data_IF_601265888695
#
_entry.id   IF_601265888695
#
_cell.length_a   1.000
_cell.length_b   1.000
_cell.length_c   1.000
_cell.angle_alpha   90.00
_cell.angle_beta   90.00
_cell.angle_gamma   90.00
#
_symmetry.space_group_name_H-M   'P 1'
#
loop_
_entity.id
_entity.type
_entity.pdbx_description
1 polymer ?
#
# COMPACT_ATOMS: atom_id res chain seq x y z
N UNK A 1 -28.71 -7.74 4.38
CA UNK A 1 -27.69 -7.31 4.32
C UNK A 1 -26.44 -7.94 4.10
N UNK A 2 -25.44 -7.86 3.82
CA UNK A 2 -24.58 -8.73 2.97
C UNK A 2 -23.82 -9.18 4.25
N UNK A 3 -24.02 -10.53 4.49
CA UNK A 3 -22.95 -11.60 5.00
C UNK A 3 -21.87 -11.47 4.45
N UNK A 4 -21.34 -10.94 3.54
CA UNK A 4 -20.56 -10.92 2.17
C UNK A 4 -19.35 -10.14 2.07
N UNK A 5 -19.41 -9.36 2.51
CA UNK A 5 -18.15 -8.56 2.80
C UNK A 5 -16.79 -9.17 3.05
N UNK A 6 -16.79 -9.74 4.02
CA UNK A 6 -15.81 -10.36 4.66
C UNK A 6 -16.17 -12.25 4.33
N UNK A 7 -16.75 -12.35 3.34
CA UNK A 7 -17.11 -13.35 2.30
C UNK A 7 -16.68 -13.13 0.93
N UNK A 8 -16.54 -11.91 0.77
CA UNK A 8 -16.13 -11.22 -0.51
C UNK A 8 -14.97 -10.68 -0.96
N UNK A 9 -14.39 -10.54 0.43
CA UNK A 9 -12.71 -9.71 0.52
C UNK A 9 -12.18 -11.20 0.54
N UNK A 10 -12.26 -12.44 0.71
CA UNK A 10 -11.25 -13.55 0.62
C UNK A 10 -10.68 -13.63 2.00
N UNK A 11 -11.44 -12.82 3.05
CA UNK A 11 -11.15 -12.57 4.75
C UNK A 11 -11.85 -13.73 5.44
N UNK A 12 -11.45 -14.86 5.50
CA UNK A 12 -11.52 -15.78 6.64
C UNK A 12 -10.89 -16.01 7.88
N UNK A 13 -10.13 -15.14 7.49
CA UNK A 13 -9.34 -14.96 8.82
C UNK A 13 -7.92 -13.76 9.07
N UNK A 14 -7.74 -13.49 9.49
CA UNK A 14 -6.06 -12.76 9.36
C UNK A 14 -5.10 -13.98 9.38
N UNK A 15 -5.26 -15.24 9.34
CA UNK A 15 -4.52 -16.37 9.31
C UNK A 15 -4.50 -17.35 8.04
N UNK A 16 -5.67 -17.00 7.13
CA UNK A 16 -5.80 -17.67 6.30
C UNK A 16 -6.09 -16.08 5.08
N UNK A 17 -5.10 -15.87 4.56
CA UNK A 17 -4.54 -15.13 3.40
C UNK A 17 -4.82 -15.61 1.92
N UNK A 18 -6.04 -15.48 1.17
CA UNK A 18 -6.24 -15.84 -0.15
C UNK A 18 -5.33 -15.69 -1.28
N UNK A 19 -4.37 -14.57 -0.97
CA UNK A 19 -2.92 -14.25 -1.75
C UNK A 19 -1.67 -15.45 -1.44
N UNK A 20 -1.75 -15.32 -0.27
CA UNK A 20 -0.97 -16.54 0.19
C UNK A 20 -0.95 -18.33 0.00
N UNK A 21 -2.74 -18.41 -0.41
CA UNK A 21 -2.66 -19.51 -0.92
C UNK A 21 -2.66 -20.03 -2.10
N UNK A 22 -2.69 -18.62 -2.99
CA UNK A 22 -2.83 -18.66 -4.29
C UNK A 22 -1.14 -19.10 -4.60
N UNK A 23 0.15 -17.93 -3.96
CA UNK A 23 1.00 -18.63 -4.10
C UNK A 23 1.64 -19.87 -3.78
N UNK A 24 1.20 -20.22 -2.75
CA UNK A 24 1.79 -21.78 -2.25
C UNK A 24 0.85 -22.61 -2.84
N UNK A 25 0.17 -22.51 -4.29
CA UNK A 25 -0.35 -23.19 -5.06
C UNK A 25 0.38 -22.91 -5.99
N UNK A 26 0.63 -21.50 -6.77
CA UNK A 26 1.56 -21.82 -8.05
C UNK A 26 2.83 -22.17 -7.67
N UNK A 27 2.77 -22.20 -6.39
CA UNK A 27 4.92 -22.80 -6.63
C UNK A 27 4.63 -24.48 -6.48
N UNK A 28 3.22 -25.09 -5.97
CA UNK A 28 3.54 -26.47 -6.21
C UNK A 28 2.85 -26.94 -7.46
N UNK A 29 1.62 -26.30 -7.85
CA UNK A 29 0.71 -26.69 -8.92
C UNK A 29 0.38 -25.82 -10.09
N UNK A 30 0.00 -26.42 -11.24
CA UNK A 30 -0.56 -25.37 -12.42
C UNK A 30 -2.08 -26.10 -12.43
N UNK A 31 -2.78 -27.29 -11.91
CA UNK A 31 -3.68 -27.69 -12.22
C UNK A 31 -5.03 -26.87 -11.66
N UNK A 32 -6.61 -26.69 -12.74
CA UNK A 32 -7.27 -25.81 -12.88
C UNK A 32 -8.66 -26.91 -11.12
N UNK A 33 -7.80 -27.77 -10.74
CA UNK A 33 -8.67 -27.92 -9.87
C UNK A 33 -8.06 -27.33 -8.13
N UNK A 34 -7.14 -27.16 -8.32
CA UNK A 34 -6.48 -26.07 -7.26
C UNK A 34 -7.38 -24.96 -7.38
N UNK A 35 -7.63 -23.96 -8.35
CA UNK A 35 -8.46 -22.66 -8.49
C UNK A 35 -9.35 -23.01 -7.76
N UNK A 36 -10.30 -24.31 -8.16
CA UNK A 36 -11.65 -24.26 -8.08
C UNK A 36 -11.68 -24.47 -6.41
N UNK A 37 -10.82 -24.98 -6.07
CA UNK A 37 -10.72 -25.36 -4.58
C UNK A 37 -10.46 -23.90 -3.73
N UNK A 38 -9.97 -23.31 -4.48
CA UNK A 38 -9.26 -22.00 -3.90
C UNK A 38 -10.75 -20.84 -4.34
N UNK A 39 -11.29 -20.94 -5.04
CA UNK A 39 -12.48 -20.15 -5.30
C UNK A 39 -13.53 -20.64 -4.42
N UNK A 40 -13.68 -21.42 -4.50
CA UNK A 40 -15.17 -22.25 -3.15
C UNK A 40 -14.95 -21.55 -1.93
N UNK A 41 -13.27 -22.14 -0.92
CA UNK A 41 -12.76 -21.51 -0.39
C UNK A 41 -13.26 -20.40 0.36
N UNK A 42 -13.10 -19.57 -0.58
CA UNK A 42 -13.36 -18.30 -0.50
C UNK A 42 -14.16 -17.55 -0.84
N UNK A 43 -15.50 -18.17 -1.28
CA UNK A 43 -16.37 -17.87 -2.20
C UNK A 43 -16.07 -16.63 -3.24
N UNK A 44 -15.13 -16.78 -4.10
CA UNK A 44 -15.21 -15.95 -4.74
C UNK A 44 -15.28 -16.78 -6.60
N UNK A 45 -15.55 -15.89 -7.47
CA UNK A 45 -15.12 -16.74 -9.19
C UNK A 45 -14.16 -17.23 -9.12
N UNK A 46 -13.99 -18.08 -10.07
CA UNK A 46 -12.92 -18.73 -10.62
C UNK A 46 -12.05 -17.88 -11.44
N UNK A 47 -12.90 -16.99 -12.24
CA UNK A 47 -12.53 -15.73 -13.30
C UNK A 47 -11.38 -14.85 -12.32
N UNK A 48 -12.08 -14.75 -10.87
CA UNK A 48 -11.36 -13.60 -10.21
C UNK A 48 -9.83 -14.30 -9.67
N UNK A 49 -9.83 -15.24 -9.44
CA UNK A 49 -8.49 -16.66 -9.42
C UNK A 49 -7.68 -16.19 -10.63
N UNK A 50 -7.90 -16.49 -11.06
CA UNK A 50 -7.43 -16.37 -13.11
C UNK A 50 -7.15 -15.18 -13.09
N UNK A 51 -7.60 -14.19 -12.90
CA UNK A 51 -7.53 -12.66 -13.27
C UNK A 51 -6.12 -11.94 -12.04
N UNK A 52 -6.40 -12.06 -10.83
CA UNK A 52 -5.37 -12.26 -10.14
C UNK A 52 -3.85 -13.02 -10.19
N UNK A 53 -4.09 -14.33 -10.58
CA UNK A 53 -2.79 -15.03 -10.88
C UNK A 53 -2.11 -14.78 -12.44
N UNK A 54 -3.18 -13.77 -13.11
CA UNK A 54 -2.56 -12.99 -14.44
C UNK A 54 -2.08 -11.74 -14.00
N UNK A 55 -2.33 -11.02 -12.89
CA UNK A 55 -2.17 -9.77 -12.35
C UNK A 55 -1.06 -9.20 -12.14
N UNK A 56 -0.55 -10.20 -10.87
CA UNK A 56 0.15 -10.08 -9.94
C UNK A 56 1.33 -11.04 -10.35
N UNK A 57 2.45 -10.15 -10.59
CA UNK A 57 3.68 -10.94 -10.84
C UNK A 57 4.33 -12.02 -10.21
N UNK A 58 4.28 -12.01 -8.85
CA UNK A 58 4.75 -12.51 -8.15
C UNK A 58 3.53 -14.60 -7.79
N UNK A 59 2.60 -14.20 -8.56
CA UNK A 59 1.84 -14.85 -8.37
C UNK A 59 1.90 -16.11 -10.22
N UNK A 60 2.61 -15.43 -11.08
CA UNK A 60 2.69 -15.94 -12.47
C UNK A 60 3.80 -17.09 -12.46
N UNK A 61 3.17 -18.56 -13.07
CA UNK A 61 4.01 -19.49 -13.07
C UNK A 61 5.29 -18.96 -14.19
N UNK A 62 5.37 -18.99 -14.95
CA UNK A 62 6.67 -18.25 -15.78
C UNK A 62 7.82 -17.64 -14.03
N UNK A 63 7.30 -16.86 -13.34
CA UNK A 63 7.74 -16.29 -12.30
C UNK A 63 8.55 -16.86 -11.08
N UNK A 64 7.92 -17.91 -10.98
CA UNK A 64 8.24 -19.54 -9.92
C UNK A 64 9.86 -19.49 -9.84
N UNK A 65 10.64 -19.43 -10.87
CA UNK A 65 12.18 -20.18 -10.58
C UNK A 65 12.95 -18.43 -10.65
N UNK A 66 12.30 -17.28 -10.53
CA UNK A 66 13.00 -16.33 -10.11
C UNK A 66 13.49 -15.73 -8.84
N UNK A 67 14.53 -15.13 -8.49
CA UNK A 67 14.98 -14.97 -7.41
C UNK A 67 15.09 -13.34 -7.39
N UNK A 68 15.25 -12.63 -8.37
CA UNK A 68 15.63 -11.23 -8.49
C UNK A 68 14.52 -10.42 -9.78
N UNK A 69 13.50 -9.48 -9.12
CA UNK A 69 12.74 -9.02 -10.24
C UNK A 69 13.11 -7.48 -10.39
N UNK A 70 13.52 -7.00 -11.92
CA UNK A 70 13.81 -5.65 -12.15
C UNK A 70 12.42 -4.64 -12.57
N UNK A 71 12.50 -3.63 -11.78
CA UNK A 71 11.36 -2.63 -11.93
C UNK A 71 11.44 -2.40 -13.71
N UNK A 72 10.20 -2.34 -14.19
CA UNK A 72 10.10 -2.24 -15.75
C UNK A 72 8.86 -1.00 -15.65
N UNK A 73 8.91 -0.22 -14.56
CA UNK A 73 7.53 0.71 -14.27
C UNK A 73 8.10 1.55 -14.97
N UNK A 74 7.61 2.40 -15.89
CA UNK A 74 7.77 3.78 -16.93
C UNK A 74 8.83 4.83 -16.00
N UNK A 75 8.90 5.01 -14.74
CA UNK A 75 9.49 6.00 -14.28
C UNK A 75 11.40 5.50 -14.21
N UNK A 76 11.03 4.15 -13.48
CA UNK A 76 12.63 3.61 -14.22
C UNK A 76 12.81 3.40 -15.39
N UNK A 77 12.18 3.21 -16.15
CA UNK A 77 12.38 3.02 -17.88
C UNK A 77 13.14 4.14 -18.14
N UNK A 78 12.23 5.30 -18.34
CA UNK A 78 12.92 6.72 -18.31
C UNK A 78 13.75 7.49 -18.07
N UNK A 79 14.39 6.42 -16.36
CA UNK A 79 15.64 6.85 -16.12
C UNK A 79 17.13 6.08 -17.08
N UNK A 80 16.80 4.99 -17.51
CA UNK A 80 17.42 4.38 -18.78
C UNK A 80 18.43 3.37 -18.23
N UNK A 81 18.12 3.62 -16.53
CA UNK A 81 19.06 2.29 -15.65
C UNK A 81 19.21 0.76 -15.51
N UNK A 82 17.58 0.60 -16.36
CA UNK A 82 17.45 -1.00 -15.94
C UNK A 82 17.80 -2.14 -16.65
N UNK A 83 18.01 -1.81 -18.03
CA UNK A 83 19.22 -2.62 -18.65
C UNK A 83 20.63 -3.17 -18.28
N UNK A 84 21.32 -2.26 -17.80
CA UNK A 84 22.66 -2.40 -17.17
C UNK A 84 22.53 -3.13 -15.56
N UNK A 85 21.14 -2.65 -14.89
CA UNK A 85 20.64 -3.28 -13.45
C UNK A 85 20.64 -5.17 -14.16
N UNK A 86 19.75 -4.99 -14.83
CA UNK A 86 18.90 -6.33 -15.07
C UNK A 86 20.41 -7.50 -15.87
N UNK A 87 21.38 -6.43 -16.18
CA UNK A 87 22.31 -7.59 -16.84
C UNK A 87 23.45 -7.77 -15.62
N UNK A 88 23.66 -6.92 -14.89
CA UNK A 88 24.26 -7.06 -12.93
C UNK A 88 23.44 -8.31 -12.50
N UNK A 89 22.48 -7.52 -12.56
CA UNK A 89 21.69 -9.23 -11.75
C UNK A 89 21.80 -10.53 -12.21
N UNK A 90 21.61 -10.58 -13.59
CA UNK A 90 21.92 -11.74 -14.21
C UNK A 90 23.00 -12.69 -14.04
N UNK A 91 24.19 -11.61 -14.75
CA UNK A 91 25.83 -12.07 -13.91
C UNK A 91 25.55 -12.52 -13.20
N UNK A 92 25.14 -11.94 -11.96
CA UNK A 92 25.51 -12.87 -10.43
C UNK A 92 24.33 -13.97 -9.99
N UNK A 93 23.07 -13.57 -10.62
CA UNK A 93 22.19 -15.13 -10.15
C UNK A 93 22.17 -15.65 -11.25
N UNK A 94 21.99 -15.52 -12.54
CA UNK A 94 22.01 -16.84 -13.44
C UNK A 94 20.89 -16.23 -14.24
N UNK A 95 20.78 -16.46 -15.84
CA UNK A 95 19.93 -15.89 -17.05
C UNK A 95 18.48 -16.16 -16.32
N UNK A 96 18.16 -17.44 -16.19
CA UNK A 96 16.97 -18.11 -15.77
C UNK A 96 16.54 -17.42 -14.34
N UNK A 97 17.18 -16.39 -13.51
CA UNK A 97 16.54 -16.27 -11.92
C UNK A 97 16.34 -14.41 -12.04
N UNK A 98 16.52 -14.01 -12.89
CA UNK A 98 15.83 -12.42 -13.19
C UNK A 98 14.71 -12.03 -13.78
N UNK A 99 13.76 -11.70 -12.92
CA UNK A 99 12.94 -11.40 -13.63
C UNK A 99 11.84 -9.97 -13.82
N UNK A 100 11.02 -9.91 -14.52
CA UNK A 100 10.68 -8.17 -14.36
C UNK A 100 9.37 -7.94 -13.95
N UNK A 101 9.12 -7.00 -13.19
CA UNK A 101 7.54 -6.38 -12.66
C UNK A 101 7.49 -5.07 -12.29
N UNK A 102 6.17 -4.64 -12.96
CA UNK A 102 5.96 -3.47 -12.82
C UNK A 102 6.37 -2.73 -11.45
N UNK A 103 6.64 -1.68 -10.87
CA UNK A 103 6.46 -0.66 -10.00
C UNK A 103 6.73 -1.24 -8.76
N UNK A 104 7.72 -0.84 -8.05
CA UNK A 104 8.47 -1.38 -7.01
C UNK A 104 8.45 -0.04 -5.95
N UNK A 105 7.16 0.22 -6.65
CA UNK A 105 7.13 1.71 -5.22
C UNK A 105 8.38 3.25 -5.19
N UNK A 106 10.05 2.97 -5.83
CA UNK A 106 10.54 3.46 -5.58
C UNK A 106 10.70 4.23 -7.11
N UNK A 107 9.97 4.98 -7.81
CA UNK A 107 9.52 5.71 -8.40
C UNK A 107 10.81 6.84 -8.82
N UNK A 108 11.00 7.93 -7.29
CA UNK A 108 11.84 8.81 -7.06
C UNK A 108 13.43 8.55 -6.68
N UNK A 109 13.86 7.37 -6.82
CA UNK A 109 15.24 7.01 -6.72
C UNK A 109 15.64 5.81 -8.43
N UNK A 110 14.66 5.68 -8.46
CA UNK A 110 14.92 4.51 -10.13
C UNK A 110 16.01 3.51 -9.44
N UNK A 111 16.49 2.59 -10.51
CA UNK A 111 17.29 1.91 -10.69
C UNK A 111 16.40 0.71 -9.40
N UNK A 112 15.37 0.39 -9.74
CA UNK A 112 14.63 -0.44 -8.14
C UNK A 112 14.39 -1.65 -8.90
N UNK A 113 15.02 -3.01 -7.64
CA UNK A 113 14.51 -4.17 -7.88
C UNK A 113 14.19 -4.63 -6.58
N UNK A 114 13.75 -5.77 -6.73
CA UNK A 114 13.48 -6.24 -6.10
C UNK A 114 13.80 -8.14 -5.73
N UNK A 115 14.84 -8.21 -4.31
CA UNK A 115 15.56 -9.54 -4.10
C UNK A 115 15.19 -10.14 -3.06
N UNK A 116 15.15 -11.61 -2.42
CA UNK A 116 14.81 -12.19 -0.96
C UNK A 116 13.56 -11.73 -0.22
N UNK A 117 12.91 -10.99 -0.71
CA UNK A 117 11.11 -10.25 0.26
C UNK A 117 11.86 -8.75 -0.07
N UNK A 118 12.82 -8.08 0.30
CA UNK A 118 12.78 -6.59 0.14
C UNK A 118 13.28 -6.29 -1.54
N UNK A 119 12.83 -4.68 -0.97
CA UNK A 119 12.91 -3.81 -2.31
C UNK A 119 14.32 -3.11 -1.86
N UNK A 120 15.35 -2.63 -3.35
CA UNK A 120 16.60 -1.55 -3.23
C UNK A 120 15.98 -0.85 -4.39
N UNK A 121 16.76 0.02 -4.66
CA UNK A 121 16.99 1.06 -5.19
C UNK A 121 18.11 2.47 -5.55
N UNK A 122 18.24 3.07 -6.46
CA UNK A 122 18.99 4.28 -6.28
C UNK A 122 20.54 3.68 -5.86
N UNK A 123 20.99 4.19 -4.95
CA UNK A 123 22.08 3.80 -4.65
C UNK A 123 22.58 2.45 -3.91
N UNK A 124 22.13 1.34 -3.96
CA UNK A 124 21.96 0.51 -3.26
C UNK A 124 22.47 -0.57 -4.52
N UNK A 125 22.14 -0.17 -5.91
CA UNK A 125 23.26 -0.75 -6.77
C UNK A 125 24.27 -1.25 -6.74
N UNK A 126 25.32 -0.60 -6.21
CA UNK A 126 26.31 -0.25 -6.25
C UNK A 126 27.04 -1.35 -4.64
N UNK A 127 25.63 -1.53 -4.11
CA UNK A 127 26.09 -2.72 -3.29
C UNK A 127 25.54 -4.01 -3.82
N UNK A 128 24.81 -4.34 -4.31
CA UNK A 128 24.56 -5.46 -5.16
C UNK A 128 25.07 -7.01 -4.92
N UNK A 129 26.77 -7.23 -4.31
CA UNK A 129 27.40 -7.89 -3.93
C UNK A 129 27.09 -8.54 -2.63
N UNK A 130 27.20 -7.22 -1.89
CA UNK A 130 26.24 -7.50 -0.34
C UNK A 130 25.08 -7.98 -0.41
N UNK A 131 24.00 -7.45 -0.99
CA UNK A 131 22.68 -8.04 -0.76
C UNK A 131 22.72 -9.15 -1.40
N UNK A 132 23.25 -9.84 -2.13
CA UNK A 132 22.99 -11.05 -2.97
C UNK A 132 23.69 -12.24 -1.76
N UNK A 133 24.51 -11.67 -0.79
CA UNK A 133 25.19 -12.49 0.01
C UNK A 133 23.96 -12.60 1.11
N UNK A 134 23.36 -11.49 1.46
CA UNK A 134 22.32 -11.04 2.28
C UNK A 134 23.35 -10.11 3.82
N UNK A 135 23.97 -9.63 3.36
CA UNK A 135 25.16 -8.69 3.90
C UNK A 135 23.99 -7.80 4.32
N UNK A 136 23.94 -7.09 5.54
CA UNK A 136 23.30 -5.45 6.08
C UNK A 136 23.73 -4.46 5.67
N UNK A 137 22.60 -4.19 4.81
CA UNK A 137 23.50 -2.71 3.81
C UNK A 137 22.65 -1.65 4.35
N UNK A 138 23.26 -0.22 4.72
CA UNK A 138 22.46 0.82 4.71
C UNK A 138 21.93 1.60 3.85
N UNK A 139 20.54 1.26 3.55
CA UNK A 139 19.58 1.77 2.65
C UNK A 139 19.93 3.47 2.94
N UNK A 140 19.89 4.38 2.36
CA UNK A 140 19.56 5.70 2.42
C UNK A 140 18.22 6.24 1.69
N UNK A 141 17.86 6.71 3.11
CA UNK A 141 16.18 7.45 3.39
C UNK A 141 16.29 8.49 2.16
N UNK A 142 15.18 8.49 1.23
CA UNK A 142 14.87 9.38 0.50
C UNK A 142 14.38 10.74 1.56
N UNK A 143 14.78 12.04 0.86
CA UNK A 143 14.39 13.26 1.80
C UNK A 143 13.21 13.71 1.19
N UNK A 144 12.10 14.77 1.89
CA UNK A 144 10.81 14.93 1.41
C UNK A 144 11.07 16.67 1.98
N UNK A 145 10.78 17.54 1.06
CA UNK A 145 10.97 19.10 1.36
C UNK A 145 9.18 20.21 0.94
N UNK A 146 8.81 20.64 1.38
CA UNK A 146 8.06 21.59 0.90
C UNK A 146 8.74 22.92 0.54
N UNK A 147 7.69 22.98 -0.54
CA UNK A 147 8.02 24.79 -0.85
C UNK A 147 7.33 25.58 -0.31
N UNK A 148 5.79 25.55 -0.01
CA UNK A 148 5.18 26.07 0.53
C UNK A 148 5.57 27.09 1.85
N UNK A 149 4.72 28.29 2.10
CA UNK A 149 5.52 29.19 3.06
C UNK A 149 4.63 28.49 4.18
N UNK A 150 3.55 27.44 4.47
CA UNK A 150 2.70 26.42 5.42
C UNK A 150 2.76 25.31 4.76
N UNK A 151 3.45 24.66 5.31
CA UNK A 151 3.23 23.18 5.24
C UNK A 151 2.36 21.92 6.22
N UNK A 152 1.30 21.93 6.43
CA UNK A 152 0.14 20.79 7.43
C UNK A 152 0.60 19.79 7.27
N UNK A 153 0.96 19.14 5.96
CA UNK A 153 1.51 17.85 5.96
C UNK A 153 3.17 17.29 5.87
N UNK A 154 3.80 18.51 6.10
CA UNK A 154 5.04 18.26 6.15
C UNK A 154 6.16 18.90 6.76
N UNK A 155 5.12 19.40 8.45
CA UNK A 155 5.83 19.82 9.26
C UNK A 155 6.29 19.21 10.30
N UNK A 156 7.82 19.64 10.23
CA UNK A 156 8.87 18.59 11.17
C UNK A 156 8.07 17.92 12.49
N UNK A 157 7.07 19.34 13.23
CA UNK A 157 6.60 18.45 14.35
C UNK A 157 5.49 17.19 14.12
N UNK A 158 5.64 16.06 14.31
CA UNK A 158 5.41 14.81 14.40
C UNK A 158 4.61 14.93 15.43
N UNK A 159 3.28 14.11 15.65
CA UNK A 159 2.24 14.67 16.91
C UNK A 159 3.18 13.26 17.40
N UNK A 160 3.44 13.62 18.39
CA UNK A 160 4.00 12.31 19.31
C UNK A 160 2.56 12.14 20.16
N UNK A 161 2.76 10.66 20.46
CA UNK A 161 1.75 10.15 20.91
C UNK A 161 1.27 10.57 22.13
N UNK A 162 1.58 11.72 22.98
CA UNK A 162 1.04 12.73 23.86
C UNK A 162 0.27 13.37 23.38
N UNK A 163 0.64 14.39 22.31
CA UNK A 163 -0.23 15.37 21.60
C UNK A 163 -0.89 14.68 20.56
N UNK A 164 -1.20 13.85 20.06
CA UNK A 164 -1.58 13.07 19.33
C UNK A 164 -3.08 12.62 20.48
N UNK A 165 -2.84 12.41 21.62
CA UNK A 165 -4.09 11.75 22.99
C UNK A 165 -4.91 13.37 22.75
N UNK A 166 -3.63 13.88 23.21
CA UNK A 166 -4.33 15.25 24.06
C UNK A 166 -5.46 15.92 22.39
N UNK A 167 -4.90 15.95 21.38
CA UNK A 167 -6.15 16.29 20.32
C UNK A 167 -7.20 15.30 19.87
N UNK A 168 -7.08 13.81 20.42
CA UNK A 168 -8.61 13.26 20.21
C UNK A 168 -9.07 13.54 21.47
N UNK A 169 -8.57 13.88 22.66
CA UNK A 169 -9.41 13.94 23.89
C UNK A 169 -10.59 15.14 23.16
N UNK A 170 -9.94 15.99 22.74
CA UNK A 170 -10.49 17.59 22.78
C UNK A 170 -11.43 17.35 21.33
N UNK A 171 -11.25 16.72 20.32
CA UNK A 171 -11.52 16.46 19.06
C UNK A 171 -13.30 15.21 19.37
N UNK A 172 -13.34 14.51 20.39
CA UNK A 172 -14.27 13.71 20.75
C UNK A 172 -14.74 14.48 21.34
N UNK A 173 -14.98 15.12 21.80
CA UNK A 173 -15.95 16.15 22.87
C UNK A 173 -16.67 17.46 22.01
N UNK A 174 -16.23 18.05 20.92
CA UNK A 174 -16.61 18.32 20.46
C UNK A 174 -18.03 17.69 19.40
N UNK A 175 -19.11 18.66 19.27
CA UNK A 175 -20.48 18.38 18.49
C UNK A 175 -20.06 17.43 16.68
N UNK A 176 -20.29 16.54 16.57
CA UNK A 176 -19.90 15.81 15.50
C UNK A 176 -20.23 16.58 14.06
N UNK A 177 -21.82 18.06 14.67
CA UNK A 177 -22.05 18.61 13.35
C UNK A 177 -21.39 19.71 13.27
N UNK A 178 -20.61 20.45 14.75
CA UNK A 178 -19.24 21.62 14.27
C UNK A 178 -18.40 21.15 13.90
N UNK A 179 -18.04 19.80 13.99
CA UNK A 179 -16.40 19.14 12.90
C UNK A 179 -16.82 19.18 11.67
N UNK A 180 -18.23 18.80 11.49
CA UNK A 180 -18.53 18.25 9.80
C UNK A 180 -18.79 19.69 9.41
N UNK A 181 -19.66 21.32 10.08
CA UNK A 181 -19.58 22.74 9.31
C UNK A 181 -17.96 22.94 9.41
N UNK A 182 -16.99 22.73 10.26
CA UNK A 182 -16.05 23.56 9.81
C UNK A 182 -14.92 22.46 8.86
N UNK A 183 -15.34 21.09 8.45
CA UNK A 183 -14.78 20.99 7.02
C UNK A 183 -15.34 21.31 5.86
N UNK A 184 -16.61 21.58 6.34
CA UNK A 184 -17.32 22.43 4.63
C UNK A 184 -16.54 23.86 4.67
N UNK A 185 -16.48 24.86 5.89
CA UNK A 185 -15.75 25.90 5.89
C UNK A 185 -14.74 26.06 5.14
N UNK A 186 -14.01 24.72 5.87
CA UNK A 186 -12.57 24.82 4.91
C UNK A 186 -12.56 24.56 3.42
N UNK A 187 -13.39 24.52 2.99
CA UNK A 187 -13.09 23.49 1.72
C UNK A 187 -12.45 22.53 1.25
N UNK A 188 -12.70 21.49 1.94
CA UNK A 188 -11.50 20.19 2.07
C UNK A 188 -12.08 19.32 0.87
N UNK A 189 -11.77 19.13 -0.22
CA UNK A 189 -12.19 18.19 -0.99
C UNK A 189 -11.16 17.38 -1.05
N UNK A 190 -12.55 16.24 -1.89
CA UNK A 190 -11.37 14.41 -1.88
C UNK A 190 -10.44 14.44 -3.16
N UNK A 191 -9.26 14.21 -3.23
CA UNK A 191 -8.29 14.30 -4.06
C UNK A 191 -8.24 13.40 -5.17
N UNK A 192 -9.19 12.22 -5.18
CA UNK A 192 -9.24 11.26 -6.27
C UNK A 192 -10.11 11.46 -7.79
N UNK A 193 -9.97 12.89 -7.62
CA UNK A 193 -10.44 13.20 -9.32
C UNK A 193 -11.80 14.32 -9.21
N UNK A 194 -12.75 12.92 -8.51
CA UNK A 194 -13.99 14.20 -8.33
C UNK A 194 -13.86 15.48 -7.67
N UNK A 195 -13.17 15.72 -6.72
CA UNK A 195 -13.07 17.15 -5.64
C UNK A 195 -14.49 16.84 -5.22
N UNK A 196 -15.26 16.29 -4.59
CA UNK A 196 -16.20 15.99 -4.07
C UNK A 196 -15.68 16.53 -2.83
N UNK A 197 -16.53 17.81 -1.98
CA UNK A 197 -16.21 18.33 -0.58
C UNK A 197 -16.46 17.28 0.87
N UNK A 198 -15.47 16.96 1.62
CA UNK A 198 -15.07 16.11 2.31
C UNK A 198 -16.18 16.28 3.55
N UNK A 199 -16.30 17.24 4.19
CA UNK A 199 -17.64 17.77 4.96
C UNK A 199 -18.84 17.00 4.87
N UNK A 200 -19.26 17.45 3.40
CA UNK A 200 -20.82 16.38 2.64
C UNK A 200 -20.47 15.08 2.63
N UNK A 201 -19.84 14.32 2.53
CA UNK A 201 -19.47 13.25 2.07
C UNK A 201 -19.46 12.47 3.86
N UNK A 202 -19.14 13.22 4.87
CA UNK A 202 -18.90 12.34 5.96
C UNK A 202 -20.65 13.03 6.27
N UNK A 203 -21.57 13.58 6.23
CA UNK A 203 -22.38 14.10 6.80
C UNK A 203 -23.57 13.30 6.20
N UNK A 204 -23.50 13.03 4.46
CA UNK A 204 -24.53 12.12 4.30
C UNK A 204 -23.92 10.30 5.15
N UNK A 205 -22.72 9.99 4.92
CA UNK A 205 -22.66 8.81 5.42
C UNK A 205 -23.56 8.55 6.58
N UNK A 206 -22.55 10.06 7.64
CA UNK A 206 -23.17 9.82 9.38
C UNK A 206 -25.22 9.66 9.41
N UNK A 207 -25.52 10.09 8.31
CA UNK A 207 -27.11 10.32 8.43
C UNK A 207 -27.42 8.68 7.62
N UNK A 208 -26.83 7.70 7.08
CA UNK A 208 -27.22 6.51 7.11
C UNK A 208 -27.38 5.66 7.65
N UNK A 209 -28.51 4.75 7.93
CA UNK A 209 -28.69 3.91 9.15
C UNK A 209 -28.07 2.50 8.41
N UNK A 210 -26.93 2.21 9.08
CA UNK A 210 -26.44 1.16 8.79
C UNK A 210 -25.87 0.19 9.92
N UNK A 211 -26.22 -1.08 10.25
CA UNK A 211 -25.53 -1.66 12.09
C UNK A 211 -24.17 -1.36 11.75
N UNK A 212 -23.19 -1.23 10.62
CA UNK A 212 -21.81 -0.92 10.35
C UNK A 212 -21.46 0.02 9.86
N UNK A 213 -20.69 0.71 9.52
CA UNK A 213 -19.99 1.35 9.10
C UNK A 213 -18.38 1.25 9.00
N UNK A 214 -17.56 1.35 8.12
CA UNK A 214 -16.25 1.90 7.99
C UNK A 214 -15.53 2.84 7.48
N UNK A 215 -14.44 3.04 7.96
CA UNK A 215 -13.74 4.31 7.54
C UNK A 215 -12.29 3.45 6.41
N UNK A 216 -12.57 3.84 5.30
CA UNK A 216 -11.62 3.25 4.53
C UNK A 216 -10.44 4.32 3.89
N UNK A 217 -9.37 4.05 4.35
CA UNK A 217 -7.64 4.97 4.08
C UNK A 217 -7.55 4.63 2.62
N UNK A 218 -7.42 4.97 1.72
CA UNK A 218 -7.35 4.67 0.19
C UNK A 218 -5.64 5.17 0.15
N UNK A 219 -4.85 3.95 0.37
CA UNK A 219 -3.44 4.55 0.30
C UNK A 219 -3.30 3.62 -0.96
N UNK A 220 -3.86 3.61 -2.10
CA UNK A 220 -3.42 2.71 -3.00
C UNK A 220 -2.77 3.65 -4.29
N UNK A 221 -1.62 3.90 -4.27
CA UNK A 221 -0.69 5.02 -5.06
C UNK A 221 -0.18 4.37 -5.81
N UNK A 222 -1.10 4.18 -7.27
CA UNK A 222 -0.95 3.81 -8.25
C UNK A 222 0.02 4.22 -9.14
N UNK A 223 0.11 5.38 -9.36
CA UNK A 223 0.41 6.20 -10.25
C UNK A 223 1.67 5.93 -10.52
N UNK A 224 2.86 5.70 -11.59
CA UNK A 224 4.18 5.21 -11.62
C UNK A 224 4.63 6.78 -11.13
N UNK A 225 5.37 7.07 -10.43
CA UNK A 225 6.56 8.68 -10.27
C UNK A 225 5.87 9.24 -8.70
N UNK A 226 4.39 9.23 -8.32
CA UNK A 226 3.49 9.50 -7.20
C UNK A 226 4.04 9.14 -6.04
N UNK A 227 4.38 9.70 -5.05
CA UNK A 227 4.78 9.30 -3.25
C UNK A 227 4.64 9.67 -2.33
N UNK A 228 3.56 10.67 -2.47
CA UNK A 228 2.69 11.49 -1.69
C UNK A 228 2.19 10.57 -0.50
N UNK A 229 1.46 9.60 -0.83
CA UNK A 229 0.88 8.58 0.27
C UNK A 229 1.98 7.97 1.25
N UNK A 230 2.55 7.08 0.34
CA UNK A 230 3.88 6.95 1.14
C UNK A 230 4.88 7.49 2.42
N UNK A 231 5.15 8.80 1.88
CA UNK A 231 5.45 9.43 2.19
C UNK A 231 4.36 10.31 3.56
N UNK A 232 3.14 10.40 3.37
CA UNK A 232 2.31 10.32 4.83
C UNK A 232 1.73 9.20 5.67
N UNK A 233 2.47 8.11 4.66
CA UNK A 233 2.20 6.78 5.95
C UNK A 233 3.68 6.67 6.63
N UNK A 234 4.52 6.63 6.28
CA UNK A 234 6.23 6.39 6.81
C UNK A 234 6.67 7.63 7.58
N UNK A 235 6.20 9.06 7.58
CA UNK A 235 7.42 10.09 7.91
C UNK A 235 5.69 10.86 9.37
N UNK A 236 4.42 10.70 8.44
CA UNK A 236 3.55 11.31 8.90
C UNK A 236 1.98 10.31 9.74
N UNK A 237 2.37 8.68 10.15
CA UNK A 237 1.18 8.10 10.04
C UNK A 237 0.13 8.27 11.15
N UNK A 238 0.44 9.50 12.55
CA UNK A 238 -0.40 9.55 13.23
C UNK A 238 -1.33 10.76 12.29
N UNK A 239 -0.93 11.53 11.85
CA UNK A 239 -1.71 12.52 10.98
C UNK A 239 -3.07 11.48 10.54
N UNK A 240 -2.56 10.33 9.41
CA UNK A 240 -3.48 9.92 8.78
C UNK A 240 -4.48 8.47 9.93
N UNK A 241 -4.11 8.30 10.94
CA UNK A 241 -4.65 7.68 11.87
C UNK A 241 -5.78 8.96 12.99
N UNK A 242 -5.06 10.07 13.19
CA UNK A 242 -5.97 11.40 13.39
C UNK A 242 -6.84 11.26 12.32
N UNK A 243 -6.79 11.45 11.11
CA UNK A 243 -8.01 12.03 10.05
C UNK A 243 -8.74 10.43 10.16
N UNK A 244 -8.95 9.79 10.47
CA UNK A 244 -9.23 8.17 10.28
C UNK A 244 -10.29 8.18 11.52
N UNK A 245 -9.79 8.63 12.61
CA UNK A 245 -10.14 8.50 13.90
C UNK A 245 -11.06 9.51 14.05
N UNK A 246 -11.11 10.94 13.76
CA UNK A 246 -12.27 12.15 13.59
C UNK A 246 -13.13 11.42 12.39
N UNK A 247 -12.79 10.80 11.55
CA UNK A 247 -14.08 10.67 10.26
C UNK A 247 -14.85 9.70 11.10
N UNK A 248 -14.49 8.51 11.66
CA UNK A 248 -15.15 7.37 12.53
C UNK A 248 -16.15 7.81 13.36
N UNK A 249 -15.36 8.70 14.21
CA UNK A 249 -16.35 9.49 15.21
C UNK A 249 -17.36 10.01 14.82
N UNK A 250 -17.47 11.04 13.74
CA UNK A 250 -18.14 12.03 12.99
C UNK A 250 -19.24 10.97 12.00
N UNK A 251 -18.85 9.94 11.59
CA UNK A 251 -20.12 9.16 11.09
C UNK A 251 -20.69 7.78 12.14
N UNK A 252 -19.90 7.87 12.87
CA UNK A 252 -20.44 6.88 13.69
C UNK A 252 -19.49 5.29 13.40
N UNK A 253 -18.80 5.14 13.39
CA UNK A 253 -17.60 3.68 12.80
C UNK A 253 -16.62 3.48 13.74
N UNK A 254 -16.81 2.22 13.92
CA UNK A 254 -15.77 1.89 14.78
C UNK A 254 -14.58 0.99 14.51
N UNK A 255 -14.54 0.93 13.38
CA UNK A 255 -13.56 -0.08 12.16
C UNK A 255 -13.42 1.17 11.12
N UNK A 256 -12.03 0.68 10.97
CA UNK A 256 -10.96 1.70 9.85
C UNK A 256 -10.67 0.35 9.48
N UNK A 257 -9.69 0.89 7.69
CA UNK A 257 -9.50 0.13 7.08
C UNK A 257 -7.96 0.75 6.06
N UNK A 258 -6.90 0.18 6.21
CA UNK A 258 -5.76 0.93 5.48
C UNK A 258 -5.92 -0.12 4.26
N UNK A 259 -5.81 0.94 3.11
CA UNK A 259 -6.21 0.38 1.96
C UNK A 259 -4.44 0.36 0.99
N UNK A 260 -3.59 0.24 0.87
CA UNK A 260 -1.73 -0.03 0.73
C UNK A 260 -1.76 -0.74 -0.50
N UNK A 261 -0.73 -0.08 -1.35
CA UNK A 261 -0.15 -0.88 -2.15
C UNK A 261 0.43 -2.29 -2.04
N UNK A 262 1.02 -3.03 -2.63
CA UNK A 262 1.44 -3.95 -1.89
C UNK A 262 3.38 -3.52 -1.83
N UNK A 263 3.51 -2.78 -2.74
CA UNK A 263 5.20 -2.57 -2.42
C UNK A 263 5.50 -1.47 -1.51
N UNK A 264 4.66 -1.05 -1.08
CA UNK A 264 4.73 0.00 0.47
C UNK A 264 4.73 -1.13 1.53
N UNK A 265 4.36 -2.00 1.49
CA UNK A 265 4.26 -2.72 2.67
C UNK A 265 5.48 -3.64 3.04
N UNK A 266 6.18 -4.08 1.55
CA UNK A 266 7.77 -5.03 1.93
C UNK A 266 8.75 -3.45 2.47
N UNK A 267 8.59 -2.07 2.66
CA UNK A 267 8.89 -1.55 2.68
C UNK A 267 9.45 -0.52 4.37
N UNK A 268 8.15 -1.21 5.32
CA UNK A 268 7.89 -0.76 6.39
C UNK A 268 8.03 -1.71 7.11
N UNK A 269 9.40 -1.84 8.39
CA UNK A 269 9.35 -2.95 9.10
C UNK A 269 8.43 -2.29 10.57
N UNK A 270 7.17 -1.39 10.33
CA UNK A 270 6.07 -0.60 11.11
C UNK A 270 4.91 -1.39 11.61
N UNK A 271 5.30 -2.48 10.60
CA UNK A 271 4.21 -3.24 10.34
C UNK A 271 3.70 -4.61 10.78
N UNK A 272 5.18 -5.09 12.01
CA UNK A 272 5.00 -5.82 12.67
C UNK A 272 5.03 -5.70 14.44
N UNK A 273 4.67 -4.20 15.02
CA UNK A 273 4.53 -4.11 16.09
C UNK A 273 3.36 -3.54 16.35
#
# INVERSE_FOLDING_TARGET
MSKNISKLSGRIGLKDNLFQKMSERSLNSTNEEGIIEIAEKYNVGVSTIHGAESFYEFLRPEHRSKKAFVCNGSACMCAGTQDSLKKKLKEKLGEDKVGEMFCLGHCYENSSFHYNGENYAGNDINQIDQIIKGENIKQEKYFSKSFASTSFLMDDKLLNLNQFKSLLEKFINFDKKEIVKSLLNSNLSGRGGAGFPTGMKWDFCSKEKSEKKYVICNADEGDSGAFSDRYLLEDQPLKVLFGMIICGYVIGSNEGVLYIRGCLLYTSDAADE
#
